data_IF_681342588608
#
_entry.id   IF_681342588608
#
_cell.length_a   1.000
_cell.length_b   1.000
_cell.length_c   1.000
_cell.angle_alpha   90.00
_cell.angle_beta   90.00
_cell.angle_gamma   90.00
#
_symmetry.space_group_name_H-M   'P 1'
#
loop_
_entity.id
_entity.type
_entity.pdbx_description
1 polymer ?
#
# COMPACT_ATOMS: atom_id res chain seq x y z
N UNK A 1 -4.00 20.03 -64.88
CA UNK A 1 -4.52 19.24 -63.95
C UNK A 1 -4.22 19.63 -62.18
N UNK A 2 -5.17 19.82 -61.42
CA UNK A 2 -4.53 19.99 -60.64
C UNK A 2 -5.40 19.15 -59.25
N UNK A 3 -4.60 18.63 -58.68
CA UNK A 3 -4.86 17.01 -57.98
C UNK A 3 -5.01 18.10 -56.42
N UNK A 4 -6.42 18.29 -56.09
CA UNK A 4 -6.41 18.90 -54.85
C UNK A 4 -6.42 17.62 -53.54
N UNK A 5 -5.11 17.53 -52.78
CA UNK A 5 -5.10 16.34 -51.90
C UNK A 5 -6.05 16.85 -50.15
N UNK A 6 -6.96 16.06 -50.00
CA UNK A 6 -8.14 16.20 -48.87
C UNK A 6 -7.20 15.94 -47.81
N UNK A 7 -6.84 16.44 -47.00
CA UNK A 7 -6.26 15.95 -46.05
C UNK A 7 -7.31 15.09 -44.93
N UNK A 8 -7.28 14.02 -44.60
CA UNK A 8 -8.12 13.08 -43.68
C UNK A 8 -7.61 13.86 -42.42
N UNK A 9 -8.81 14.58 -42.06
CA UNK A 9 -8.84 15.08 -40.66
C UNK A 9 -8.97 13.46 -39.58
N UNK A 10 -7.87 13.34 -38.85
CA UNK A 10 -7.71 12.84 -37.52
C UNK A 10 -9.15 12.90 -36.51
N UNK A 11 -9.85 12.27 -36.70
CA UNK A 11 -10.96 12.38 -35.68
C UNK A 11 -10.16 12.19 -34.07
N UNK A 12 -10.34 13.33 -33.15
CA UNK A 12 -9.74 12.69 -31.64
C UNK A 12 -10.21 11.65 -31.23
N UNK A 13 -9.81 10.51 -30.93
CA UNK A 13 -10.15 9.49 -30.26
C UNK A 13 -10.40 9.67 -28.92
N UNK A 14 -11.78 9.16 -28.77
CA UNK A 14 -12.47 9.39 -27.41
C UNK A 14 -11.48 8.40 -26.65
N UNK A 15 -10.66 8.71 -25.14
CA UNK A 15 -9.88 7.71 -24.30
C UNK A 15 -11.48 6.55 -23.58
N UNK A 16 -10.45 5.57 -23.87
CA UNK A 16 -11.36 4.43 -23.25
C UNK A 16 -10.99 4.26 -22.28
N UNK A 17 -11.89 3.63 -21.20
CA UNK A 17 -11.40 3.38 -19.83
C UNK A 17 -10.27 3.04 -19.35
N UNK A 18 -9.74 1.86 -20.56
CA UNK A 18 -8.37 1.11 -20.14
C UNK A 18 -7.29 2.46 -20.45
N UNK A 19 -7.18 3.31 -21.27
CA UNK A 19 -6.88 4.30 -21.96
C UNK A 19 -6.52 5.29 -20.59
N UNK A 20 -7.34 5.61 -19.88
CA UNK A 20 -7.47 6.24 -18.36
C UNK A 20 -6.54 5.29 -17.30
N UNK A 21 -6.76 4.05 -17.27
CA UNK A 21 -6.02 3.30 -16.41
C UNK A 21 -4.44 3.34 -16.46
N UNK A 22 -4.13 3.27 -18.05
CA UNK A 22 -3.20 3.05 -18.81
C UNK A 22 -2.18 4.65 -18.22
N UNK A 23 -2.60 5.67 -18.31
CA UNK A 23 -2.21 7.07 -17.91
C UNK A 23 -1.99 6.75 -16.62
N UNK A 24 -3.08 6.49 -16.17
CA UNK A 24 -2.80 6.62 -14.36
C UNK A 24 -1.72 5.81 -13.77
N UNK A 25 -1.38 4.30 -14.83
CA UNK A 25 -0.13 3.27 -14.13
C UNK A 25 1.03 4.14 -14.43
N UNK A 26 1.21 4.89 -15.59
CA UNK A 26 1.93 5.32 -15.85
C UNK A 26 2.68 7.55 -15.80
N UNK A 27 1.79 7.73 -14.57
CA UNK A 27 1.73 9.11 -14.29
C UNK A 27 3.23 8.97 -13.41
N UNK A 28 3.74 10.16 -13.58
CA UNK A 28 4.81 10.49 -12.82
C UNK A 28 4.46 10.61 -11.36
N UNK A 29 5.32 10.23 -10.31
CA UNK A 29 7.05 9.35 -10.62
C UNK A 29 6.67 8.12 -10.96
N UNK A 30 7.86 7.48 -11.57
CA UNK A 30 7.93 6.66 -11.98
C UNK A 30 8.44 5.54 -10.81
N UNK A 31 7.51 4.94 -10.28
CA UNK A 31 8.03 3.90 -8.89
C UNK A 31 8.79 2.32 -9.03
N UNK A 32 10.04 2.37 -9.78
CA UNK A 32 10.93 1.85 -10.01
C UNK A 32 11.69 1.53 -9.08
N UNK A 33 11.39 0.08 -8.90
CA UNK A 33 12.39 -0.34 -7.63
C UNK A 33 13.73 -1.23 -8.26
N UNK A 34 15.01 -1.10 -7.36
CA UNK A 34 16.28 -1.67 -8.28
C UNK A 34 16.71 -2.86 -7.07
N UNK A 35 16.93 -4.09 -7.61
CA UNK A 35 17.68 -4.96 -7.07
C UNK A 35 16.60 -5.66 -5.71
N UNK A 36 15.04 -5.39 -5.74
CA UNK A 36 14.28 -5.77 -5.02
C UNK A 36 13.77 -7.22 -5.33
N UNK A 37 13.87 -8.39 -5.02
CA UNK A 37 13.28 -9.34 -5.30
C UNK A 37 11.88 -9.71 -4.95
N UNK A 38 11.43 -9.37 -3.75
CA UNK A 38 10.17 -9.43 -2.94
C UNK A 38 10.03 -8.93 -2.23
N UNK A 39 8.77 -8.27 -2.26
CA UNK A 39 8.04 -7.08 -1.27
C UNK A 39 7.00 -7.38 -0.69
N UNK A 40 6.79 -8.02 0.55
CA UNK A 40 5.50 -8.43 1.67
C UNK A 40 5.29 -7.37 2.24
N UNK A 41 4.00 -6.99 2.35
CA UNK A 41 2.76 -5.91 3.33
C UNK A 41 2.39 -6.74 4.31
N UNK A 42 2.53 -6.40 5.21
CA UNK A 42 1.40 -7.17 6.62
C UNK A 42 0.95 -5.30 6.88
N UNK A 43 -0.94 -5.24 6.71
CA UNK A 43 -1.42 -4.96 7.01
C UNK A 43 -2.99 -5.40 7.66
N UNK A 44 -3.78 -4.78 8.19
CA UNK A 44 -5.09 -4.81 9.55
C UNK A 44 -5.98 -4.38 8.15
N UNK A 45 -6.69 -5.60 8.08
CA UNK A 45 -7.95 -5.50 6.89
C UNK A 45 -9.00 -4.74 6.87
N UNK A 46 -9.03 -4.06 8.72
CA UNK A 46 -10.31 -3.20 8.72
C UNK A 46 -9.61 -2.25 10.12
N UNK A 47 -10.42 -1.03 10.38
CA UNK A 47 -10.73 0.30 11.35
C UNK A 47 -9.19 0.49 11.63
N UNK A 48 -8.04 0.01 11.09
CA UNK A 48 -6.52 0.41 11.51
C UNK A 48 -6.17 1.01 10.16
N UNK A 49 -4.52 1.00 9.74
CA UNK A 49 -3.52 1.56 9.50
C UNK A 49 -3.82 1.72 7.77
N UNK A 50 -4.60 2.98 8.50
CA UNK A 50 -5.45 3.83 6.95
C UNK A 50 -4.21 4.28 6.16
N UNK A 51 -3.18 4.83 6.30
CA UNK A 51 -2.21 4.96 5.25
C UNK A 51 -1.59 3.88 4.47
N UNK A 52 -1.59 2.54 4.96
CA UNK A 52 -1.05 1.32 4.77
C UNK A 52 -1.91 0.63 3.44
N UNK A 53 -3.38 0.87 4.00
CA UNK A 53 -4.15 0.03 3.14
C UNK A 53 -4.58 1.57 1.62
N UNK A 54 -4.29 2.40 2.16
CA UNK A 54 -4.40 3.88 0.76
C UNK A 54 -3.27 3.58 -0.25
N UNK A 55 -1.76 3.02 0.51
CA UNK A 55 -0.91 2.51 -0.11
C UNK A 55 -0.90 1.58 -1.05
N UNK A 56 -1.50 0.15 -0.65
CA UNK A 56 -1.89 -0.70 -1.36
C UNK A 56 -3.25 -0.64 -2.39
N UNK A 57 -3.93 0.18 -2.31
CA UNK A 57 -5.03 0.31 -2.89
C UNK A 57 -4.56 1.42 -3.81
N UNK A 58 -3.90 2.32 -4.20
CA UNK A 58 -3.80 3.26 -4.95
C UNK A 58 -1.87 3.70 -5.24
N UNK A 59 -0.85 3.08 -4.54
CA UNK A 59 0.25 3.10 -5.23
C UNK A 59 0.67 1.27 -5.39
N UNK A 60 0.78 0.16 -4.70
CA UNK A 60 0.74 -0.63 -5.63
C UNK A 60 0.55 -1.22 -6.74
N UNK A 61 -0.41 -1.09 -7.56
CA UNK A 61 -0.79 -1.35 -9.11
C UNK A 61 0.16 -1.08 -9.69
N UNK A 62 0.18 0.79 -9.13
CA UNK A 62 1.59 1.18 -10.30
C UNK A 62 2.89 0.93 -10.26
N UNK A 63 3.53 0.42 -8.56
CA UNK A 63 4.73 -0.54 -8.05
C UNK A 63 5.00 -1.87 -9.37
N UNK A 64 3.76 -2.88 -8.92
CA UNK A 64 3.31 -3.70 -9.71
C UNK A 64 3.57 -3.43 -11.34
N UNK A 65 2.72 -2.44 -11.77
CA UNK A 65 2.87 -2.10 -13.34
C UNK A 65 4.13 -1.49 -13.87
N UNK A 66 5.36 -1.16 -13.08
CA UNK A 66 6.72 -0.13 -13.55
C UNK A 66 7.17 -1.64 -12.83
N UNK A 67 7.22 -2.90 -12.51
CA UNK A 67 8.09 -3.77 -11.65
C UNK A 67 7.83 -5.61 -11.97
N UNK A 68 7.30 -5.43 -12.94
CA UNK A 68 6.74 -7.11 -13.67
C UNK A 68 6.85 -8.08 -13.10
N UNK A 69 8.45 -7.77 -12.56
CA UNK A 69 9.82 -9.02 -12.03
C UNK A 69 9.59 -9.45 -10.82
N UNK A 70 8.90 -8.12 -9.83
CA UNK A 70 8.77 -8.31 -8.36
C UNK A 70 7.90 -9.73 -8.04
N UNK A 71 8.85 -10.29 -6.53
CA UNK A 71 7.16 -11.05 -6.23
C UNK A 71 6.40 -9.84 -5.28
N UNK A 72 5.10 -9.98 -4.62
CA UNK A 72 4.23 -8.83 -4.31
C UNK A 72 3.70 -9.91 -3.56
N UNK A 73 3.56 -9.99 -2.13
CA UNK A 73 2.93 -10.40 -1.26
C UNK A 73 1.93 -9.34 -0.53
N UNK A 74 0.68 -9.29 -0.13
CA UNK A 74 -0.03 -8.63 0.59
C UNK A 74 -0.76 -9.02 1.61
N UNK A 75 -0.36 -9.53 3.03
CA UNK A 75 -1.05 -10.00 4.13
C UNK A 75 -2.23 -8.96 4.66
N UNK A 76 -3.29 -9.38 4.51
CA UNK A 76 -4.39 -8.70 5.31
C UNK A 76 -5.08 -9.58 6.70
N UNK A 77 -4.35 -9.01 7.71
CA UNK A 77 -4.92 -10.05 8.90
C UNK A 77 -5.94 -8.98 9.44
N UNK A 78 -7.15 -10.19 10.30
CA UNK A 78 -8.39 -9.70 10.70
C UNK A 78 -7.33 -8.86 12.22
N UNK A 79 -7.62 -8.01 12.90
CA UNK A 79 -7.46 -6.83 13.72
C UNK A 79 -8.51 -6.33 14.60
N UNK A 80 -7.83 -6.94 15.90
CA UNK A 80 -9.40 -6.59 16.96
C UNK A 80 -9.45 -5.26 17.88
N UNK A 81 -10.24 -4.63 18.28
CA UNK A 81 -9.88 -3.27 19.17
C UNK A 81 -9.31 -3.29 20.00
N UNK A 82 -8.80 -4.50 20.57
CA UNK A 82 -8.09 -4.62 21.78
C UNK A 82 -6.20 -5.22 21.62
N UNK A 83 -6.39 -5.71 20.18
CA UNK A 83 -4.94 -6.10 19.60
C UNK A 83 -4.23 -5.11 18.98
N UNK A 84 -2.82 -4.95 19.38
CA UNK A 84 -1.98 -4.00 18.91
C UNK A 84 -0.40 -4.32 18.23
N UNK A 85 -0.91 -4.38 17.06
CA UNK A 85 0.23 -4.57 16.35
C UNK A 85 0.71 -3.29 15.10
N UNK A 86 1.80 -3.28 14.07
CA UNK A 86 1.56 -1.82 13.50
C UNK A 86 1.90 -2.43 12.19
N UNK A 87 1.73 -2.08 11.44
CA UNK A 87 2.05 -2.42 9.77
C UNK A 87 3.16 -2.39 8.96
N UNK A 88 3.84 -2.78 8.56
CA UNK A 88 5.19 -3.26 8.36
C UNK A 88 5.09 -3.63 6.07
N UNK A 89 6.25 -2.93 5.68
CA UNK A 89 6.97 -3.67 4.52
C UNK A 89 8.19 -4.38 4.63
N UNK A 90 8.14 -5.67 4.22
CA UNK A 90 9.56 -6.47 4.10
C UNK A 90 10.15 -6.27 2.74
N UNK A 91 11.29 -5.85 2.38
CA UNK A 91 12.03 -5.96 1.08
C UNK A 91 13.21 -7.29 1.23
N UNK A 92 12.86 -7.93 0.19
CA UNK A 92 14.30 -8.97 0.15
C UNK A 92 14.75 -8.41 -1.37
N UNK A 93 16.39 -8.06 -1.11
CA UNK A 93 16.99 -7.70 -2.33
C UNK A 93 17.25 -8.49 -3.00
N UNK A 94 17.73 -8.57 -4.14
CA UNK A 94 18.23 -9.86 -5.16
C UNK A 94 19.79 -10.02 -4.21
N UNK A 95 20.51 -9.26 -3.61
CA UNK A 95 21.78 -9.79 -2.48
C UNK A 95 21.51 -10.41 -1.35
N UNK A 96 20.52 -10.37 -1.07
CA UNK A 96 19.68 -11.62 0.04
C UNK A 96 19.93 -10.62 0.79
N UNK A 97 19.89 -9.37 1.36
CA UNK A 97 19.50 -8.58 2.16
C UNK A 97 18.00 -8.64 2.59
N UNK A 98 17.73 -8.16 3.91
CA UNK A 98 16.35 -7.87 4.39
C UNK A 98 16.21 -6.39 4.77
N UNK A 99 15.03 -5.97 4.40
CA UNK A 99 15.02 -4.40 5.42
C UNK A 99 13.57 -4.26 5.53
N UNK A 100 13.18 -4.11 6.45
CA UNK A 100 11.37 -3.74 6.50
C UNK A 100 11.48 -2.67 7.55
N UNK A 101 10.43 -1.99 7.17
CA UNK A 101 9.90 -0.81 6.85
C UNK A 101 8.49 -0.45 8.26
N UNK A 102 8.99 0.22 8.74
CA UNK A 102 7.35 0.37 9.62
C UNK A 102 6.28 1.11 9.07
N UNK A 103 5.17 0.96 9.38
CA UNK A 103 4.07 1.69 8.39
C UNK A 103 3.24 2.43 9.33
N UNK A 104 3.66 2.51 10.67
CA UNK A 104 2.82 2.86 11.89
C UNK A 104 2.60 3.94 11.76
N UNK A 105 1.22 4.65 12.07
CA UNK A 105 0.99 5.96 11.36
C UNK A 105 1.55 6.73 10.44
N UNK A 106 2.15 6.34 9.21
CA UNK A 106 2.36 6.21 8.28
C UNK A 106 1.41 6.90 7.43
N UNK A 107 1.35 7.81 6.42
CA UNK A 107 0.51 8.29 5.19
C UNK A 107 0.63 7.75 4.18
N UNK A 108 0.06 7.66 3.20
CA UNK A 108 0.51 6.65 1.86
C UNK A 108 1.81 7.26 0.96
N UNK A 109 1.71 8.65 1.06
CA UNK A 109 2.65 9.28 0.38
C UNK A 109 4.11 9.21 0.94
N UNK A 110 4.12 9.45 2.41
CA UNK A 110 5.17 9.35 2.73
C UNK A 110 5.80 7.73 3.27
N UNK A 111 4.92 7.11 2.72
CA UNK A 111 5.64 5.60 2.64
C UNK A 111 5.81 5.06 0.93
N UNK A 112 5.56 6.25 0.24
CA UNK A 112 5.81 5.75 -1.13
C UNK A 112 7.52 6.37 -1.32
N UNK A 113 7.66 7.65 -0.80
CA UNK A 113 9.04 8.11 -0.63
C UNK A 113 9.62 7.37 0.19
N UNK A 114 9.56 6.69 1.60
CA UNK A 114 10.58 6.19 2.60
C UNK A 114 10.91 4.62 1.63
N UNK A 115 10.12 4.20 0.65
CA UNK A 115 10.60 2.78 0.07
C UNK A 115 11.30 3.04 -1.24
N UNK A 116 10.87 4.00 -1.55
CA UNK A 116 11.59 5.36 -3.05
C UNK A 116 13.03 5.59 -2.85
N UNK A 117 12.79 5.98 -1.33
CA UNK A 117 14.36 6.36 -1.12
C UNK A 117 15.40 5.26 -0.24
N UNK A 118 14.24 3.63 -0.43
CA UNK A 118 15.39 3.05 0.36
C UNK A 118 15.57 2.15 -1.17
N UNK A 119 14.75 1.99 -2.12
CA UNK A 119 14.77 1.17 -2.96
C UNK A 119 14.44 1.54 -4.63
N UNK A 120 14.37 2.74 -4.47
CA UNK A 120 14.26 3.36 -5.85
C UNK A 120 15.41 3.22 -6.95
N UNK A 121 15.35 3.89 -8.30
CA UNK A 121 16.34 3.83 -9.21
C UNK A 121 16.87 5.39 -8.94
N UNK A 122 17.88 5.73 -9.72
CA UNK A 122 18.07 7.26 -10.31
C UNK A 122 17.26 7.65 -10.56
N UNK A 123 16.20 7.59 -11.18
CA UNK A 123 14.99 8.14 -12.33
C UNK A 123 14.00 8.32 -11.17
N UNK A 124 13.94 8.26 -9.79
CA UNK A 124 13.44 8.49 -8.31
C UNK A 124 13.99 9.74 -8.21
N UNK A 125 15.52 9.98 -8.07
CA UNK A 125 16.27 10.79 -7.52
C UNK A 125 16.26 12.24 -8.15
N UNK A 126 16.47 11.91 -9.66
CA UNK A 126 16.50 13.11 -10.53
C UNK A 126 15.12 13.39 -10.48
N UNK A 127 13.72 12.66 -10.27
CA UNK A 127 12.30 13.36 -10.05
C UNK A 127 12.55 14.43 -8.78
N UNK A 128 12.86 13.77 -8.00
CA UNK A 128 13.08 14.65 -6.43
C UNK A 128 13.68 15.87 -6.76
N UNK A 129 14.67 15.91 -7.26
CA UNK A 129 15.75 17.41 -7.43
C UNK A 129 14.62 18.24 -8.40
N UNK A 130 14.35 17.66 -9.96
CA UNK A 130 13.08 18.38 -10.02
C UNK A 130 12.25 19.07 -9.76
N UNK A 131 11.35 18.41 -8.92
CA UNK A 131 10.14 18.55 -8.30
C UNK A 131 10.43 19.51 -7.20
N UNK A 132 11.58 19.53 -6.31
CA UNK A 132 11.87 20.91 -5.60
C UNK A 132 12.56 22.06 -6.11
N UNK A 133 13.04 21.34 -7.16
CA UNK A 133 13.39 22.79 -7.84
C UNK A 133 12.10 23.46 -8.49
N UNK A 134 10.86 22.97 -8.75
CA UNK A 134 9.86 23.65 -9.45
C UNK A 134 8.85 24.11 -8.29
N UNK A 135 9.28 23.31 -7.14
CA UNK A 135 8.30 24.03 -5.53
C UNK A 135 7.20 23.12 -5.90
N UNK A 136 6.94 21.71 -6.25
CA UNK A 136 6.01 20.55 -7.18
C UNK A 136 6.21 19.76 -5.71
N UNK A 137 5.24 18.84 -5.45
CA UNK A 137 4.71 18.22 -4.74
C UNK A 137 5.45 17.23 -5.16
N UNK A 138 6.50 16.38 -4.53
CA UNK A 138 7.57 14.92 -4.78
C UNK A 138 5.94 13.48 -4.77
N UNK A 139 5.43 13.43 -4.45
CA UNK A 139 4.17 12.17 -4.40
C UNK A 139 2.89 13.17 -4.47
N UNK A 140 2.40 13.22 -5.60
CA UNK A 140 1.05 13.87 -5.64
C UNK A 140 -0.44 13.30 -4.55
N UNK A 141 -0.57 14.41 -4.05
CA UNK A 141 -1.24 14.18 -2.35
C UNK A 141 -0.28 14.43 -1.60
N UNK A 142 0.51 14.99 -0.96
CA UNK A 142 1.38 15.37 -0.42
C UNK A 142 0.74 16.41 0.78
N UNK A 143 0.28 17.69 -0.56
CA UNK A 143 0.09 18.49 -0.06
C UNK A 143 -1.53 18.59 1.45
N UNK A 144 -2.14 17.33 1.60
CA UNK A 144 -2.99 16.99 2.22
C UNK A 144 -2.37 16.54 3.89
N UNK A 145 -1.33 15.98 3.71
CA UNK A 145 -0.56 15.50 4.65
C UNK A 145 -0.02 16.38 5.58
N UNK A 146 0.15 17.94 5.30
CA UNK A 146 1.32 19.12 6.04
C UNK A 146 -0.02 19.70 6.66
N UNK A 147 -1.47 18.91 6.80
CA UNK A 147 -2.68 19.53 7.89
C UNK A 147 -2.75 19.12 8.78
N UNK A 148 -2.36 17.56 8.83
CA UNK A 148 -2.67 16.44 9.99
C UNK A 148 -1.31 16.64 10.93
N UNK A 149 -1.72 16.30 12.63
CA UNK A 149 -0.59 16.49 13.52
C UNK A 149 0.38 15.58 13.27
N UNK A 150 1.60 15.33 13.25
CA UNK A 150 2.44 14.29 13.37
C UNK A 150 2.23 13.74 14.85
N UNK A 151 1.94 12.83 15.02
CA UNK A 151 2.11 12.28 16.81
C UNK A 151 3.84 11.67 16.21
N UNK A 152 4.35 11.90 17.47
CA UNK A 152 5.74 11.35 17.52
C UNK A 152 6.50 10.21 19.02
N UNK A 153 5.03 9.65 19.22
CA UNK A 153 4.78 8.71 20.09
C UNK A 153 5.47 7.41 19.59
N UNK A 154 6.70 6.69 19.74
CA UNK A 154 7.75 5.74 19.04
C UNK A 154 7.02 4.33 20.35
N UNK A 155 5.56 4.45 20.68
CA UNK A 155 5.30 3.29 21.61
C UNK A 155 5.62 2.02 20.34
N UNK A 156 6.74 1.17 20.70
CA UNK A 156 7.50 0.50 19.67
C UNK A 156 6.27 -0.81 19.76
N UNK A 157 5.49 -0.72 18.84
CA UNK A 157 4.21 -1.69 18.67
C UNK A 157 5.10 -2.82 18.34
N UNK A 158 4.36 -4.42 18.40
CA UNK A 158 4.85 -5.48 18.10
C UNK A 158 4.76 -6.13 16.44
N UNK A 159 5.56 -6.74 15.88
CA UNK A 159 5.16 -6.78 14.08
C UNK A 159 3.97 -7.77 14.43
N UNK A 160 3.60 -7.79 12.80
CA UNK A 160 2.49 -9.03 12.91
C UNK A 160 2.88 -10.39 13.25
N UNK A 161 4.20 -10.49 13.22
CA UNK A 161 4.72 -11.94 13.08
C UNK A 161 5.13 -11.83 14.24
N UNK A 162 5.72 -11.20 15.49
CA UNK A 162 5.71 -10.77 16.29
C UNK A 162 3.95 -10.93 17.45
N UNK A 163 2.94 -10.23 17.02
CA UNK A 163 1.84 -10.47 17.68
C UNK A 163 1.37 -12.14 17.52
N UNK A 164 1.54 -12.71 15.96
CA UNK A 164 1.24 -14.45 16.04
C UNK A 164 1.94 -14.44 17.20
N UNK A 165 3.30 -14.55 17.11
CA UNK A 165 4.02 -15.69 17.97
C UNK A 165 3.82 -15.71 19.31
N UNK A 166 3.79 -14.36 20.25
CA UNK A 166 2.79 -13.98 21.23
C UNK A 166 1.78 -14.59 22.06
N UNK A 167 0.65 -14.50 20.64
CA UNK A 167 -0.69 -15.24 21.22
C UNK A 167 -0.43 -16.68 20.83
N UNK A 168 0.40 -17.39 20.08
CA UNK A 168 0.46 -18.71 20.03
C UNK A 168 1.06 -18.96 21.88
N UNK A 169 1.63 -18.60 22.08
CA UNK A 169 2.60 -19.03 23.36
C UNK A 169 1.89 -18.44 24.53
N UNK A 170 0.83 -17.75 24.47
CA UNK A 170 -0.24 -17.41 25.54
C UNK A 170 -1.15 -19.28 25.38
N UNK A 171 -1.63 -19.27 24.16
CA UNK A 171 -2.70 -20.43 23.94
C UNK A 171 -1.93 -21.39 24.08
N UNK A 172 -0.92 -21.70 23.88
CA UNK A 172 -0.26 -23.07 24.08
C UNK A 172 -0.37 -22.96 25.62
N UNK A 173 0.32 -22.01 26.49
CA UNK A 173 0.16 -21.88 27.92
C UNK A 173 -1.21 -22.56 28.80
N UNK A 174 -2.37 -22.16 28.35
CA UNK A 174 -3.64 -22.24 28.61
C UNK A 174 -4.20 -23.04 28.04
N UNK A 175 -4.58 -24.17 27.55
CA UNK A 175 -5.42 -24.83 26.91
C UNK A 175 -7.01 -25.02 27.26
N UNK A 176 -7.18 -24.61 28.20
CA UNK A 176 -8.64 -24.04 28.39
C UNK A 176 -9.62 -23.12 28.68
N UNK A 177 -9.25 -22.04 27.49
CA UNK A 177 -10.10 -20.98 27.24
C UNK A 177 -11.19 -21.39 26.11
N UNK A 178 -12.38 -21.48 26.09
CA UNK A 178 -13.11 -21.84 25.11
C UNK A 178 -12.95 -21.45 24.36
N UNK A 179 -13.85 -21.29 22.70
CA UNK A 179 -13.62 -20.66 21.93
C UNK A 179 -15.14 -19.89 22.11
N UNK A 180 -14.76 -18.14 21.71
CA UNK A 180 -15.91 -17.11 21.66
C UNK A 180 -17.14 -18.26 20.71
N UNK A 181 -18.53 -17.83 21.80
CA UNK A 181 -19.69 -18.40 21.22
C UNK A 181 -19.69 -17.74 19.67
N UNK A 182 -19.86 -19.01 18.86
CA UNK A 182 -20.79 -18.15 17.53
C UNK A 182 -21.83 -17.36 17.75
N UNK A 183 -22.10 -15.99 17.12
CA UNK A 183 -23.70 -15.81 17.49
C UNK A 183 -24.35 -16.41 16.61
N UNK A 184 -25.30 -17.62 17.49
CA UNK A 184 -26.59 -18.66 17.38
C UNK A 184 -26.47 -17.86 16.28
N UNK A 185 -27.95 -18.43 14.97
CA UNK A 185 -29.02 -17.85 14.01
C UNK A 185 -29.85 -17.59 14.96
N UNK A 186 -30.56 -16.32 14.88
CA UNK A 186 -31.96 -16.38 15.03
C UNK A 186 -33.08 -17.13 14.49
N UNK A 187 -33.71 -18.11 15.46
CA UNK A 187 -34.33 -19.53 14.76
C UNK A 187 -35.82 -18.56 15.45
N UNK A 188 -36.37 -18.29 14.51
CA UNK A 188 -38.05 -17.96 14.60
C UNK A 188 -39.18 -17.97 16.33
N UNK A 189 -39.33 -16.86 15.79
CA UNK A 189 -40.53 -16.67 16.98
C UNK A 189 -42.08 -16.31 15.80
N UNK A 190 -42.62 -17.56 16.02
CA UNK A 190 -44.34 -17.50 15.21
C UNK A 190 -44.68 -18.21 15.13
N UNK A 191 -45.81 -18.65 16.09
CA UNK A 191 -47.06 -18.06 16.42
C UNK A 191 -47.53 -18.26 17.66
N UNK A 192 -48.67 -17.91 18.51
CA UNK A 192 -50.11 -17.81 17.92
C UNK A 192 -51.23 -17.52 18.77
N UNK A 193 -51.92 -16.74 18.62
CA UNK A 193 -53.33 -16.01 19.26
C UNK A 193 -54.06 -15.16 18.13
#
# INVERSE_FOLDING_TARGET
>A
MVLKAVAKVAQPKVPQKIDLVLDWLRAPPRLQLRGVQKLKISLAYRNDHFGARHFVKEQLPRIRFANPNIDIHVEKALKTKSEAWRPEIELVFEDGKQKTLDLHEKWSTTIVKELMDTAGTEGWTRWKTNALASGLPIVPGEESESKARVSTDVTRLPSLKEFRAARQRVEAADPKADPIPKPSPATEASPDS
#
